data_IF_566554804235
#
_entry.id   IF_566554804235
#
_cell.length_a   1.000
_cell.length_b   1.000
_cell.length_c   1.000
_cell.angle_alpha   90.00
_cell.angle_beta   90.00
_cell.angle_gamma   90.00
#
_symmetry.space_group_name_H-M   'P 1'
#
loop_
_entity.id
_entity.type
_entity.pdbx_description
1 polymer ?
#
# COMPACT_ATOMS: atom_id res chain seq x y z
N UNK A 1 1.38 7.06 75.60
CA UNK A 1 0.48 6.81 75.28
C UNK A 1 1.41 7.13 73.86
N UNK A 2 1.48 6.26 72.91
CA UNK A 2 1.97 6.16 71.44
C UNK A 2 1.09 6.41 70.24
N UNK A 3 1.31 7.47 69.35
CA UNK A 3 0.87 8.33 68.60
C UNK A 3 1.04 6.96 67.16
N UNK A 4 0.36 6.20 67.17
CA UNK A 4 0.30 5.19 65.57
C UNK A 4 0.02 6.53 64.87
N UNK A 5 1.04 6.73 63.53
CA UNK A 5 0.86 7.74 62.10
C UNK A 5 0.78 6.72 61.14
N UNK A 6 -0.22 6.28 61.16
CA UNK A 6 -0.90 5.64 59.53
C UNK A 6 -0.62 5.93 58.66
N UNK A 7 0.58 5.91 58.18
CA UNK A 7 0.93 6.53 56.38
C UNK A 7 0.16 5.82 55.56
N UNK A 8 -0.94 6.42 55.03
CA UNK A 8 -1.29 5.62 53.63
C UNK A 8 -0.55 5.90 52.53
N UNK A 9 0.30 5.02 52.72
CA UNK A 9 0.83 4.93 50.97
C UNK A 9 -0.17 5.18 49.72
N UNK A 10 -0.78 6.27 49.49
CA UNK A 10 -1.45 6.28 48.03
C UNK A 10 -0.87 5.72 47.12
N UNK A 11 -0.83 4.33 46.71
CA UNK A 11 -0.69 4.06 44.95
C UNK A 11 -0.94 4.57 43.66
N UNK A 12 -0.78 5.95 43.81
CA UNK A 12 -1.18 6.39 42.08
C UNK A 12 -0.35 4.94 41.41
N UNK A 13 -1.32 4.53 40.53
CA UNK A 13 -1.14 3.52 39.66
C UNK A 13 -1.37 4.07 38.48
N UNK A 14 -0.49 4.72 37.77
CA UNK A 14 -0.39 5.55 36.92
C UNK A 14 -0.85 4.93 35.92
N UNK A 15 -2.13 4.53 35.36
CA UNK A 15 -2.40 3.75 33.96
C UNK A 15 -1.64 4.73 33.08
N UNK A 16 -0.61 4.00 32.28
CA UNK A 16 0.06 4.68 30.94
C UNK A 16 -0.75 3.60 29.92
N UNK A 17 -1.93 4.50 29.32
CA UNK A 17 -2.42 3.73 28.55
C UNK A 17 -1.24 4.14 27.23
N UNK A 18 -0.42 2.84 27.46
CA UNK A 18 0.40 2.66 26.16
C UNK A 18 -1.07 2.45 25.15
N UNK A 19 -1.21 3.98 24.19
CA UNK A 19 -1.36 3.69 22.96
C UNK A 19 -0.56 3.08 22.16
N UNK A 20 -1.04 1.92 21.85
CA UNK A 20 0.16 0.77 20.81
C UNK A 20 -0.51 1.95 19.21
N UNK A 21 0.17 2.50 19.17
CA UNK A 21 0.14 2.99 17.56
C UNK A 21 -0.17 2.06 16.74
N UNK A 22 -1.20 1.80 16.40
CA UNK A 22 -0.94 0.52 15.36
C UNK A 22 -0.23 0.97 13.77
N UNK A 23 0.40 0.25 13.78
CA UNK A 23 1.42 0.67 12.49
C UNK A 23 1.07 0.32 10.99
N UNK A 24 1.31 1.22 10.26
CA UNK A 24 0.10 0.70 9.18
C UNK A 24 0.98 -0.31 8.13
N UNK A 25 0.48 -1.35 8.03
CA UNK A 25 1.41 -2.74 7.16
C UNK A 25 1.71 -2.37 6.06
N UNK A 26 3.16 -2.36 5.21
CA UNK A 26 3.33 -2.34 4.22
C UNK A 26 2.46 -3.37 3.06
N UNK A 27 1.80 -3.16 1.78
CA UNK A 27 1.65 -4.16 0.95
C UNK A 27 2.37 -4.80 0.09
N UNK A 28 2.76 -6.60 0.53
CA UNK A 28 3.62 -6.96 -0.46
C UNK A 28 3.40 -8.35 -0.55
N UNK A 29 4.39 -8.95 -1.37
CA UNK A 29 4.13 -10.28 -2.04
C UNK A 29 5.51 -11.07 -1.89
N UNK A 30 5.54 -11.87 -1.68
CA UNK A 30 6.96 -12.53 -1.88
C UNK A 30 7.48 -13.39 -1.07
N UNK A 31 8.34 -14.19 -1.03
CA UNK A 31 9.57 -13.91 0.70
C UNK A 31 10.14 -12.75 1.19
N UNK A 32 10.17 -13.13 2.51
CA UNK A 32 11.04 -11.56 2.93
C UNK A 32 12.32 -12.06 2.96
N UNK A 33 12.86 -13.62 2.57
CA UNK A 33 14.27 -13.80 2.44
C UNK A 33 14.67 -13.96 0.69
N UNK A 34 13.76 -13.54 0.18
CA UNK A 34 13.94 -13.16 -1.50
C UNK A 34 15.18 -12.18 -1.49
N UNK A 35 16.33 -12.79 -2.19
CA UNK A 35 17.37 -11.99 -2.87
C UNK A 35 17.19 -10.91 -3.45
N UNK A 36 16.22 -10.70 -4.42
CA UNK A 36 15.81 -9.16 -5.06
C UNK A 36 14.45 -8.63 -4.38
N UNK A 37 14.70 -7.40 -3.77
CA UNK A 37 13.21 -6.75 -3.35
C UNK A 37 13.75 -5.65 -4.35
N UNK A 38 12.09 -5.39 -5.10
CA UNK A 38 10.96 -5.02 -5.98
C UNK A 38 9.86 -4.14 -5.38
N UNK A 39 10.35 -2.86 -5.37
CA UNK A 39 9.22 -2.00 -5.26
C UNK A 39 8.78 -1.25 -6.27
N UNK A 40 7.41 -1.12 -6.65
CA UNK A 40 6.63 -0.81 -7.38
C UNK A 40 5.71 0.59 -6.60
N UNK A 41 6.11 1.89 -6.87
CA UNK A 41 5.50 2.70 -6.66
C UNK A 41 4.70 3.33 -7.93
N UNK A 42 3.23 3.46 -7.11
CA UNK A 42 2.14 3.47 -8.20
C UNK A 42 0.69 4.04 -7.66
N UNK A 43 0.41 4.68 -8.52
CA UNK A 43 -1.30 5.45 -8.24
C UNK A 43 -2.56 4.97 -8.58
N UNK A 44 -3.54 4.16 -8.06
CA UNK A 44 -4.80 3.52 -8.18
C UNK A 44 -5.35 4.30 -9.82
N UNK A 45 -5.44 5.30 -9.82
CA UNK A 45 -5.80 5.78 -11.17
C UNK A 45 -5.22 5.73 -12.01
N UNK A 46 -3.91 5.45 -11.70
CA UNK A 46 -3.02 5.67 -13.29
C UNK A 46 -3.49 4.47 -14.27
N UNK A 47 -4.23 4.54 -15.73
CA UNK A 47 -4.08 3.49 -16.67
C UNK A 47 -2.89 2.55 -16.73
N UNK A 48 -1.40 3.40 -16.79
CA UNK A 48 -0.43 2.54 -16.76
C UNK A 48 0.17 1.52 -15.74
N UNK A 49 -0.33 1.96 -14.28
CA UNK A 49 -0.51 1.01 -13.41
C UNK A 49 -1.34 -0.37 -13.65
N UNK A 50 -2.42 0.20 -14.35
CA UNK A 50 -3.40 -0.66 -14.12
C UNK A 50 -2.66 -1.96 -15.66
N UNK A 51 -2.29 -1.60 -16.13
CA UNK A 51 -1.60 -1.96 -17.44
C UNK A 51 -0.44 -3.02 -16.90
N UNK A 52 0.78 -2.64 -15.72
CA UNK A 52 1.33 -3.59 -14.94
C UNK A 52 0.43 -4.37 -14.85
N UNK A 53 -0.37 -4.18 -13.83
CA UNK A 53 -0.91 -5.46 -13.30
C UNK A 53 -1.73 -6.00 -13.50
N UNK A 54 -2.08 -6.09 -15.29
CA UNK A 54 -2.76 -6.56 -16.28
C UNK A 54 -1.99 -7.91 -16.62
N UNK A 55 -1.11 -7.00 -17.33
CA UNK A 55 -0.64 -7.43 -18.13
C UNK A 55 1.09 -7.66 -17.85
N UNK A 56 1.73 -7.81 -16.82
CA UNK A 56 3.20 -7.79 -16.06
C UNK A 56 3.34 -8.74 -15.25
N UNK A 57 2.29 -8.09 -14.24
CA UNK A 57 2.47 -8.53 -12.78
C UNK A 57 1.88 -9.92 -12.80
N UNK A 58 1.57 -10.72 -13.57
CA UNK A 58 0.73 -12.04 -13.55
C UNK A 58 2.08 -12.86 -13.68
N UNK A 59 3.12 -12.70 -14.87
CA UNK A 59 4.04 -13.53 -15.13
C UNK A 59 5.12 -13.08 -13.88
N UNK A 60 5.16 -12.21 -13.61
CA UNK A 60 6.20 -11.82 -13.04
C UNK A 60 5.69 -12.21 -11.30
N UNK A 61 4.85 -12.70 -11.17
CA UNK A 61 4.26 -13.62 -9.59
C UNK A 61 4.59 -14.93 -10.26
N UNK A 62 4.04 -15.61 -11.22
CA UNK A 62 4.42 -16.53 -11.35
C UNK A 62 5.61 -17.45 -11.28
N UNK A 63 6.53 -16.42 -12.34
CA UNK A 63 7.97 -16.97 -12.16
C UNK A 63 9.12 -16.72 -11.51
N UNK A 64 8.59 -15.11 -10.57
CA UNK A 64 9.51 -14.83 -9.60
C UNK A 64 8.81 -14.90 -8.24
N UNK A 65 8.16 -14.69 -8.06
CA UNK A 65 7.50 -14.18 -6.69
C UNK A 65 7.14 -15.49 -5.73
N UNK A 66 6.08 -16.66 -6.83
CA UNK A 66 5.83 -17.29 -6.25
C UNK A 66 6.72 -18.57 -6.08
N UNK A 67 7.88 -18.06 -6.64
CA UNK A 67 9.41 -19.15 -6.60
C UNK A 67 10.23 -18.92 -5.79
N UNK A 68 10.00 -17.68 -4.42
CA UNK A 68 10.97 -17.13 -3.90
C UNK A 68 11.96 -16.31 -4.05
N UNK A 69 12.10 -16.38 -5.42
CA UNK A 69 13.19 -14.88 -6.02
C UNK A 69 13.02 -13.38 -5.59
N UNK A 70 12.11 -13.11 -5.63
CA UNK A 70 11.93 -12.20 -5.94
C UNK A 70 10.67 -11.90 -4.48
N UNK A 71 10.67 -10.44 -3.92
CA UNK A 71 9.82 -10.25 -2.95
C UNK A 71 9.52 -8.49 -3.13
N UNK A 72 8.50 -8.40 -3.97
CA UNK A 72 7.51 -7.31 -4.28
C UNK A 72 7.04 -6.37 -3.22
N UNK A 73 6.98 -5.11 -3.07
CA UNK A 73 6.31 -4.38 -1.91
C UNK A 73 5.55 -3.05 -2.88
N UNK A 74 4.33 -3.39 -2.64
CA UNK A 74 3.51 -2.15 -3.80
C UNK A 74 3.26 -0.65 -2.53
N UNK A 75 4.18 0.41 -3.24
CA UNK A 75 4.22 1.46 -2.33
C UNK A 75 3.33 2.72 -3.00
N UNK A 76 2.52 3.48 -2.65
CA UNK A 76 1.90 4.28 -3.17
C UNK A 76 2.51 5.74 -3.79
N UNK A 77 2.08 6.21 -4.56
CA UNK A 77 2.33 7.43 -5.27
C UNK A 77 1.00 7.98 -5.77
N UNK A 78 -0.61 8.95 -5.00
CA UNK A 78 -1.16 8.75 -5.46
C UNK A 78 -0.84 10.50 -6.48
N UNK A 79 -1.44 9.80 -7.58
CA UNK A 79 -1.52 11.56 -8.21
C UNK A 79 -2.63 12.17 -8.53
N UNK A 80 -3.54 12.15 -7.51
CA UNK A 80 -4.83 13.04 -7.14
C UNK A 80 -5.62 12.45 -6.16
N UNK A 81 -7.23 12.65 -5.49
CA UNK A 81 -7.66 12.76 -4.44
C UNK A 81 -8.12 11.37 -4.96
N UNK A 82 -8.59 11.12 -5.31
CA UNK A 82 -9.00 9.61 -6.17
C UNK A 82 -8.40 8.56 -5.85
N UNK A 83 -6.91 8.29 -6.73
CA UNK A 83 -5.64 7.36 -5.54
C UNK A 83 -5.52 7.48 -4.29
N UNK A 84 -5.50 8.69 -3.73
CA UNK A 84 -5.22 8.56 -2.11
C UNK A 84 -6.62 7.86 -1.63
N UNK A 85 -7.63 8.36 -1.74
CA UNK A 85 -8.40 7.38 -1.59
C UNK A 85 -9.01 5.70 -2.35
N UNK A 86 -9.00 5.54 -3.34
CA UNK A 86 -8.38 4.41 -3.51
C UNK A 86 -7.53 3.67 -2.35
N UNK A 87 -5.88 4.18 -2.63
CA UNK A 87 -5.17 3.92 -1.33
C UNK A 87 -5.05 3.82 0.15
N UNK A 88 -6.46 4.39 0.53
CA UNK A 88 -6.57 3.97 1.58
C UNK A 88 -7.81 2.85 1.97
N UNK A 89 -8.65 2.61 1.20
CA UNK A 89 -9.45 1.59 0.55
C UNK A 89 -8.42 0.32 0.61
N UNK A 90 -7.72 0.06 -0.36
CA UNK A 90 -6.38 -0.96 -0.36
C UNK A 90 -5.70 -1.44 1.35
N UNK A 91 -5.56 -0.01 2.22
CA UNK A 91 -4.52 -0.63 3.23
C UNK A 91 -6.07 -0.74 4.44
N UNK A 92 -7.36 -0.67 4.13
CA UNK A 92 -8.47 -0.81 4.97
C UNK A 92 -8.45 -1.61 6.40
N UNK A 93 -7.50 -2.91 5.88
CA UNK A 93 -7.68 -4.20 6.82
C UNK A 93 -6.39 -4.28 7.42
N UNK A 94 -5.75 -2.93 7.34
CA UNK A 94 -4.57 -2.83 7.57
C UNK A 94 -3.73 -4.61 7.77
N UNK A 95 -4.01 -5.55 6.72
CA UNK A 95 -3.36 -7.02 6.84
C UNK A 95 -2.55 -7.16 6.08
N UNK A 96 -1.50 -6.58 5.54
CA UNK A 96 -0.46 -6.57 4.44
C UNK A 96 -1.05 -7.12 3.25
N UNK A 97 -2.06 -7.63 2.75
CA UNK A 97 -2.07 -7.88 2.17
C UNK A 97 -2.79 -7.35 0.59
N UNK A 98 -2.20 -8.01 -0.52
CA UNK A 98 -2.36 -6.89 -1.52
C UNK A 98 -3.92 -7.33 -2.66
N UNK A 99 -4.90 -8.16 -1.81
CA UNK A 99 -6.02 -8.27 -2.37
C UNK A 99 -6.55 -7.74 -3.11
N UNK A 100 -7.07 -6.11 -2.31
CA UNK A 100 -7.67 -5.36 -2.24
C UNK A 100 -7.44 -4.02 -3.48
N UNK A 101 -6.10 -4.60 -3.16
CA UNK A 101 -5.38 -3.56 -4.33
C UNK A 101 -5.45 -4.18 -5.66
N UNK A 102 -5.10 -5.23 -5.89
CA UNK A 102 -4.90 -5.89 -7.44
C UNK A 102 -6.55 -5.58 -8.09
N UNK A 103 -7.69 -6.07 -6.65
CA UNK A 103 -9.13 -5.82 -6.99
C UNK A 103 -9.30 -4.34 -7.48
N UNK A 104 -9.06 -3.43 -7.30
CA UNK A 104 -8.93 -2.02 -7.65
C UNK A 104 -8.47 -1.73 -8.83
N UNK A 105 -7.44 -2.42 -9.52
CA UNK A 105 -6.57 -2.13 -10.47
C UNK A 105 -7.19 -2.87 -11.69
N UNK A 106 -7.91 -3.91 -11.42
CA UNK A 106 -7.92 -4.89 -12.48
C UNK A 106 -9.85 -4.76 -12.41
N UNK A 107 -10.17 -3.75 -11.64
CA UNK A 107 -11.51 -3.15 -11.82
C UNK A 107 -11.67 -1.48 -11.88
N UNK A 108 -10.34 -1.39 -12.33
CA UNK A 108 -10.17 0.49 -11.96
C UNK A 108 -11.02 1.50 -13.10
N UNK A 109 -11.37 0.80 -15.07
CA UNK A 109 -12.29 1.16 -16.01
C UNK A 109 -14.00 1.27 -15.10
N UNK A 110 -14.88 0.53 -14.00
CA UNK A 110 -15.50 0.42 -13.36
C UNK A 110 -15.65 1.19 -12.34
N UNK A 111 -14.74 2.02 -11.86
CA UNK A 111 -14.87 2.74 -10.77
C UNK A 111 -13.98 4.11 -10.95
N UNK A 112 -13.07 4.20 -12.07
CA UNK A 112 -12.46 5.54 -12.19
C UNK A 112 -13.38 6.20 -13.44
N UNK A 113 -14.74 6.99 -13.18
CA UNK A 113 -15.81 7.35 -13.62
C UNK A 113 -15.94 8.59 -12.94
N UNK A 114 -16.63 9.53 -13.72
CA UNK A 114 -17.17 10.98 -13.51
C UNK A 114 -15.74 11.81 -13.51
N UNK A 115 -15.96 12.93 -13.32
CA UNK A 115 -15.49 14.23 -13.34
C UNK A 115 -14.65 15.14 -11.89
N UNK A 116 -15.93 14.60 -10.79
CA UNK A 116 -15.78 14.94 -9.79
C UNK A 116 -15.29 14.26 -8.67
N UNK A 117 -15.00 14.19 -7.37
CA UNK A 117 -14.14 13.42 -6.53
C UNK A 117 -15.63 12.40 -5.45
N UNK A 118 -16.61 13.50 -5.41
CA UNK A 118 -17.74 12.38 -4.97
C UNK A 118 -18.27 11.56 -5.98
N UNK A 119 -18.63 11.85 -7.63
CA UNK A 119 -18.25 10.34 -8.03
C UNK A 119 -17.88 9.77 -8.27
N UNK A 120 -16.78 9.94 -8.47
CA UNK A 120 -15.33 8.59 -8.48
C UNK A 120 -15.53 7.73 -6.84
N UNK A 121 -15.74 8.71 -5.59
CA UNK A 121 -15.53 8.08 -4.39
C UNK A 121 -17.23 6.84 -4.29
N UNK A 122 -18.41 7.54 -5.19
CA UNK A 122 -19.79 6.75 -4.93
C UNK A 122 -19.13 5.42 -6.16
N UNK A 123 -18.78 5.61 -6.74
CA UNK A 123 -18.82 4.12 -7.95
C UNK A 123 -17.75 3.03 -7.25
N UNK A 124 -16.70 3.95 -7.00
CA UNK A 124 -15.37 3.22 -5.85
C UNK A 124 -16.19 2.42 -4.69
N UNK A 125 -16.83 3.06 -4.15
CA UNK A 125 -17.56 2.62 -2.83
C UNK A 125 -18.75 1.06 -3.43
N UNK A 126 -19.68 1.75 -4.39
CA UNK A 126 -20.46 0.79 -4.95
C UNK A 126 -19.72 -0.64 -5.38
N UNK A 127 -18.47 -0.15 -5.98
CA UNK A 127 -17.12 -1.09 -6.11
C UNK A 127 -17.27 -1.97 -5.24
N UNK A 128 -16.68 -1.70 -3.93
CA UNK A 128 -16.92 -2.19 -3.02
C UNK A 128 -17.95 -3.28 -2.19
N UNK A 129 -18.57 -2.68 -1.92
CA UNK A 129 -19.77 -3.24 -1.61
C UNK A 129 -20.27 -4.41 -2.48
N UNK A 130 -19.95 -4.42 -3.55
CA UNK A 130 -20.95 -5.48 -4.62
C UNK A 130 -20.11 -6.65 -4.60
N UNK A 131 -18.58 -7.10 -4.05
CA UNK A 131 -17.61 -7.83 -3.64
C UNK A 131 -17.44 -8.44 -2.32
N UNK A 132 -18.13 -7.83 -1.33
CA UNK A 132 -18.47 -8.32 0.44
C UNK A 132 -17.15 -8.47 0.76
N UNK A 133 -16.43 -7.22 0.39
CA UNK A 133 -15.64 -7.29 1.04
C UNK A 133 -14.90 -6.81 2.57
N UNK A 134 -15.94 -6.82 3.31
CA UNK A 134 -15.87 -6.19 5.11
C UNK A 134 -15.38 -5.47 5.16
N UNK A 135 -15.38 -4.15 4.22
CA UNK A 135 -14.91 -2.81 4.40
C UNK A 135 -15.73 -1.84 4.81
N UNK A 136 -15.40 -0.74 6.28
CA UNK A 136 -16.00 -0.53 5.80
C UNK A 136 -15.70 0.88 5.49
N UNK A 137 -16.34 1.65 4.39
CA UNK A 137 -15.43 2.47 3.38
C UNK A 137 -15.60 3.71 3.69
N UNK A 138 -16.45 4.54 4.64
CA UNK A 138 -16.21 5.50 4.76
C UNK A 138 -15.56 5.73 6.23
N UNK A 139 -15.40 4.69 7.25
CA UNK A 139 -14.03 4.51 8.00
C UNK A 139 -12.91 4.98 7.31
N UNK A 140 -12.74 4.02 6.15
CA UNK A 140 -11.53 3.71 5.81
C UNK A 140 -10.71 4.94 4.65
N UNK A 141 -11.87 5.73 4.45
CA UNK A 141 -11.65 7.36 3.47
C UNK A 141 -11.28 8.22 4.77
N UNK A 142 -12.08 7.82 6.08
CA UNK A 142 -11.31 9.04 7.27
C UNK A 142 -10.20 8.30 7.95
N UNK A 143 -9.34 7.60 7.83
CA UNK A 143 -8.40 7.22 8.39
C UNK A 143 -6.76 7.97 8.17
N UNK A 144 -7.05 8.83 8.96
CA UNK A 144 -5.70 9.70 8.81
C UNK A 144 -4.33 9.17 9.02
N UNK A 145 -4.12 7.80 9.80
CA UNK A 145 -2.97 7.12 10.10
C UNK A 145 -2.48 6.74 8.41
N UNK A 146 -3.37 6.01 8.14
CA UNK A 146 -3.23 5.34 6.54
C UNK A 146 -3.48 6.52 5.33
N UNK A 147 -3.73 7.92 5.52
CA UNK A 147 -3.74 8.61 4.62
C UNK A 147 -2.09 9.62 4.84
N UNK A 148 -1.84 9.49 6.50
CA UNK A 148 -0.34 9.47 6.44
C UNK A 148 0.93 8.99 6.06
N UNK A 149 0.69 7.80 6.14
CA UNK A 149 1.38 6.42 5.37
C UNK A 149 1.88 6.58 3.99
N UNK A 150 0.46 6.85 3.57
CA UNK A 150 0.70 7.27 1.67
C UNK A 150 1.07 8.30 1.63
N UNK A 151 0.63 9.31 1.89
CA UNK A 151 1.73 10.40 1.76
C UNK A 151 3.21 10.70 1.89
N UNK A 152 3.49 9.94 3.12
CA UNK A 152 5.16 9.42 3.20
C UNK A 152 5.91 9.03 2.32
N UNK A 153 4.59 8.04 1.57
CA UNK A 153 5.18 7.29 0.65
C UNK A 153 5.79 8.00 -0.47
N UNK A 154 4.59 8.34 -0.77
CA UNK A 154 5.00 9.89 -1.83
C UNK A 154 6.15 10.51 -2.20
N UNK A 155 5.91 11.30 -0.25
CA UNK A 155 7.14 12.37 -0.01
C UNK A 155 8.74 11.20 -0.27
N UNK A 156 8.72 10.06 -0.33
CA UNK A 156 10.16 9.77 -0.06
C UNK A 156 10.63 8.95 -1.18
N UNK A 157 9.29 8.87 -2.14
CA UNK A 157 9.42 8.76 -3.79
C UNK A 157 11.05 9.64 -4.52
N UNK A 158 10.06 10.84 -3.96
CA UNK A 158 10.11 12.09 -4.91
C UNK A 158 11.31 12.37 -4.20
N UNK A 159 11.52 12.32 -2.71
CA UNK A 159 12.85 12.81 -1.82
C UNK A 159 14.48 11.88 -2.32
N UNK A 160 14.05 10.42 -2.14
CA UNK A 160 15.14 9.33 -2.32
C UNK A 160 15.50 8.76 -3.90
N UNK A 161 13.96 9.14 -4.90
CA UNK A 161 14.27 8.53 -6.12
C UNK A 161 13.85 9.48 -7.62
N UNK A 162 13.92 10.93 -6.77
CA UNK A 162 13.30 12.03 -8.10
C UNK A 162 11.92 11.40 -8.81
N UNK A 163 11.36 10.46 -7.94
CA UNK A 163 10.16 9.74 -9.17
C UNK A 163 9.43 11.26 -9.51
N UNK A 164 8.39 11.07 -10.60
CA UNK A 164 7.72 11.99 -10.87
C UNK A 164 6.92 11.34 -11.65
N UNK A 165 6.47 10.22 -11.73
CA UNK A 165 5.85 9.12 -12.73
C UNK A 165 5.81 7.90 -12.24
N UNK A 166 4.27 7.56 -12.71
CA UNK A 166 3.88 5.88 -12.44
C UNK A 166 3.51 5.30 -13.56
N UNK A 167 3.66 3.83 -13.72
CA UNK A 167 4.60 3.14 -12.52
C UNK A 167 5.63 3.07 -12.30
N UNK A 168 6.45 3.38 -11.48
CA UNK A 168 8.01 3.56 -11.46
C UNK A 168 8.79 2.11 -10.16
N UNK A 169 9.35 1.40 -11.11
CA UNK A 169 10.02 0.15 -10.52
C UNK A 169 11.04 0.77 -10.02
N UNK A 170 11.73 0.17 -8.59
CA UNK A 170 13.24 0.14 -7.76
C UNK A 170 13.35 -1.34 -7.52
N UNK A 171 14.40 -1.51 -7.89
CA UNK A 171 15.06 -2.90 -8.06
C UNK A 171 16.62 -3.04 -7.07
N UNK A 172 16.25 -3.26 -5.60
CA UNK A 172 17.42 -3.68 -5.13
C UNK A 172 17.62 -2.05 -4.63
N UNK A 173 17.08 -0.87 -4.36
CA UNK A 173 17.20 0.05 -4.61
C UNK A 173 17.82 1.01 -5.64
N UNK A 174 17.59 0.44 -7.22
CA UNK A 174 18.14 1.14 -7.98
C UNK A 174 16.35 1.40 -9.04
N UNK A 175 16.92 2.34 -9.63
CA UNK A 175 15.30 2.82 -10.76
C UNK A 175 15.54 2.03 -11.71
N UNK A 176 14.51 1.21 -12.01
CA UNK A 176 14.22 0.17 -13.35
C UNK A 176 14.00 1.33 -14.52
N UNK A 177 15.01 1.68 -15.45
CA UNK A 177 15.26 2.53 -16.31
C UNK A 177 14.74 2.10 -17.57
N UNK A 178 14.35 0.89 -18.25
CA UNK A 178 13.94 0.54 -19.40
C UNK A 178 12.37 0.26 -19.47
N UNK A 179 11.56 0.27 -20.94
CA UNK A 179 10.54 0.20 -21.04
C UNK A 179 9.74 -0.70 -20.19
N UNK A 180 8.83 -0.72 -19.50
CA UNK A 180 8.17 -1.59 -18.47
C UNK A 180 7.35 -2.67 -18.98
N UNK A 181 7.96 -3.80 -19.37
CA UNK A 181 7.18 -4.88 -20.11
C UNK A 181 7.55 -6.08 -19.42
N UNK A 182 6.97 -7.00 -19.51
CA UNK A 182 7.88 -8.58 -18.98
C UNK A 182 9.10 -8.83 -19.25
N UNK A 183 9.32 -8.87 -20.36
CA UNK A 183 10.25 -8.86 -21.61
C UNK A 183 11.53 -8.63 -20.67
N UNK A 184 11.59 -7.14 -20.47
CA UNK A 184 12.98 -6.16 -19.96
C UNK A 184 12.82 -6.67 -18.64
N UNK A 185 11.67 -6.66 -17.98
CA UNK A 185 12.14 -6.95 -16.74
C UNK A 185 12.56 -8.25 -16.14
N UNK A 186 12.09 -9.20 -16.87
CA UNK A 186 12.80 -10.98 -16.66
C UNK A 186 14.31 -10.47 -16.92
N UNK A 187 14.43 -10.29 -18.14
CA UNK A 187 15.79 -9.84 -18.18
C UNK A 187 16.96 -9.22 -17.33
N UNK A 188 16.16 -8.28 -16.65
CA UNK A 188 16.79 -7.34 -15.43
C UNK A 188 17.36 -8.81 -14.43
N UNK A 189 15.74 -9.49 -14.07
CA UNK A 189 15.72 -9.87 -12.63
C UNK A 189 16.63 -11.08 -12.88
N UNK A 190 17.15 -11.69 -14.25
CA UNK A 190 17.45 -13.28 -14.22
C UNK A 190 18.76 -13.14 -13.97
N UNK A 191 19.44 -11.56 -14.41
CA UNK A 191 21.06 -11.04 -13.73
C UNK A 191 21.05 -10.82 -12.34
N UNK A 192 20.25 -11.13 -11.70
CA UNK A 192 20.47 -10.93 -9.97
C UNK A 192 20.30 -11.70 -9.24
N UNK A 193 19.36 -13.19 -9.92
CA UNK A 193 19.71 -14.71 -9.70
C UNK A 193 20.95 -15.00 -8.96
#
# INVERSE_FOLDING_TARGET
MKKLILIILFFIFSFSHLNSETKVNPIYEGSTDAKIQLIVYESLTCSHCADFHNNVYPDLKKNFIDKGLVKIEFRNFPLDMAALNASKIAHCKNDGKSDILHFLFNNQKKWVKGSKIEEINFQLKKLIDSEKHEIDFDKCIDNKKVEDYILKDRIEAVKKFKLNATPTLIINNKKFDKPLNYKNLKKTLEKLI
#
